data_IF_511901331492
#
_entry.id   IF_511901331492
#
_cell.length_a   1.000
_cell.length_b   1.000
_cell.length_c   1.000
_cell.angle_alpha   90.00
_cell.angle_beta   90.00
_cell.angle_gamma   90.00
#
_symmetry.space_group_name_H-M   'P 1'
#
loop_
_entity.id
_entity.type
_entity.pdbx_description
1 polymer ?
#
# COMPACT_ATOMS: atom_id res chain seq x y z
N UNK A 1 -9.21 -3.58 -32.28
CA UNK A 1 -7.68 -2.85 -31.73
C UNK A 1 -7.55 -3.31 -30.65
N UNK A 2 -6.18 -4.73 -30.12
CA UNK A 2 -6.57 -4.41 -28.74
C UNK A 2 -6.16 -3.50 -27.92
N UNK A 3 -6.18 -3.73 -26.46
CA UNK A 3 -6.04 -3.20 -25.56
C UNK A 3 -4.62 -2.50 -25.47
N UNK A 4 -3.70 -3.62 -25.54
CA UNK A 4 -2.34 -2.91 -25.68
C UNK A 4 -2.15 -2.25 -27.08
N UNK A 5 -2.36 -2.37 -27.59
CA UNK A 5 -1.96 -1.60 -29.21
C UNK A 5 -2.92 -0.52 -28.72
N UNK A 6 -3.68 -0.37 -28.08
CA UNK A 6 -4.26 1.06 -27.80
C UNK A 6 -3.52 1.88 -27.06
N UNK A 7 -2.97 1.03 -25.72
CA UNK A 7 -2.04 1.31 -24.52
C UNK A 7 -0.82 1.90 -25.65
N UNK A 8 -0.34 1.47 -26.55
CA UNK A 8 1.42 1.55 -27.48
C UNK A 8 0.78 3.01 -28.05
N UNK A 9 -0.51 2.93 -28.83
CA UNK A 9 -0.68 4.19 -29.61
C UNK A 9 -0.80 5.37 -28.39
N UNK A 10 -1.21 5.16 -27.36
CA UNK A 10 -1.29 6.43 -26.28
C UNK A 10 -0.31 6.61 -25.70
N UNK A 11 0.18 5.98 -24.92
CA UNK A 11 1.57 5.95 -24.53
C UNK A 11 3.07 6.53 -25.13
N UNK A 12 2.94 6.59 -26.28
CA UNK A 12 4.16 6.46 -27.07
C UNK A 12 4.74 8.39 -26.59
N UNK A 13 5.69 8.07 -26.36
CA UNK A 13 6.25 9.90 -26.23
C UNK A 13 5.82 10.19 -24.58
N UNK A 14 5.16 9.63 -24.01
CA UNK A 14 4.79 9.75 -22.60
C UNK A 14 5.66 9.92 -21.88
N UNK A 15 5.97 10.47 -20.13
CA UNK A 15 6.74 9.95 -19.27
C UNK A 15 5.90 9.40 -18.46
N UNK A 16 6.93 8.37 -17.99
CA UNK A 16 6.29 7.19 -16.75
C UNK A 16 5.23 7.34 -16.60
N UNK A 17 4.86 8.37 -15.51
CA UNK A 17 3.44 8.49 -14.65
C UNK A 17 2.35 8.79 -15.63
N UNK A 18 2.54 9.06 -16.92
CA UNK A 18 1.44 9.28 -17.88
C UNK A 18 0.92 7.75 -18.48
N UNK A 19 2.02 7.31 -18.97
CA UNK A 19 2.10 5.51 -18.93
C UNK A 19 1.60 4.69 -18.28
N UNK A 20 1.84 5.01 -16.85
CA UNK A 20 1.96 4.22 -15.75
C UNK A 20 0.13 4.39 -15.41
N UNK A 21 -0.65 5.85 -15.86
CA UNK A 21 -1.88 6.06 -15.58
C UNK A 21 -2.55 5.25 -16.82
N UNK A 22 -2.48 5.57 -18.21
CA UNK A 22 -3.25 4.71 -19.38
C UNK A 22 -3.23 3.42 -18.60
N UNK A 23 -1.81 2.65 -18.67
CA UNK A 23 -1.78 1.46 -18.47
C UNK A 23 -2.68 0.61 -17.62
N UNK A 24 -3.24 1.05 -16.04
CA UNK A 24 -4.16 1.33 -15.15
C UNK A 24 -4.97 1.08 -15.36
N UNK A 25 -5.32 2.09 -16.53
CA UNK A 25 -6.72 2.51 -17.06
C UNK A 25 -7.66 1.22 -17.99
N UNK A 26 -6.15 0.76 -19.17
CA UNK A 26 -6.72 0.08 -20.54
C UNK A 26 -6.62 -1.63 -20.44
N UNK A 27 -5.01 -1.67 -19.63
CA UNK A 27 -4.38 -3.54 -19.72
C UNK A 27 -5.01 -3.70 -18.36
N UNK A 28 -4.60 -5.40 -18.80
CA UNK A 28 -4.96 -6.28 -17.83
C UNK A 28 -3.55 -6.08 -16.80
N UNK A 29 -3.26 -6.71 -15.16
CA UNK A 29 -2.38 -5.75 -14.45
C UNK A 29 -1.28 -6.87 -14.83
N UNK A 30 -1.44 -8.24 -15.19
CA UNK A 30 0.06 -8.95 -16.30
C UNK A 30 0.66 -7.73 -17.46
N UNK A 31 -0.16 -7.65 -18.22
CA UNK A 31 0.28 -6.90 -19.42
C UNK A 31 0.96 -5.60 -18.94
N UNK A 32 0.41 -5.00 -17.75
CA UNK A 32 0.49 -3.77 -17.21
C UNK A 32 1.63 -3.59 -16.29
N UNK A 33 2.11 -4.82 -16.07
CA UNK A 33 3.24 -4.98 -15.12
C UNK A 33 4.62 -5.20 -16.25
N UNK A 34 4.59 -6.18 -17.37
CA UNK A 34 5.23 -5.89 -18.06
C UNK A 34 5.55 -4.96 -18.71
N UNK A 35 5.04 -4.33 -19.24
CA UNK A 35 5.21 -3.02 -19.99
C UNK A 35 6.11 -1.80 -18.76
N UNK A 36 5.92 -1.59 -17.71
CA UNK A 36 6.47 -1.02 -16.82
C UNK A 36 7.62 -1.28 -15.95
N UNK A 37 8.10 -2.32 -15.72
CA UNK A 37 8.75 -3.13 -14.95
C UNK A 37 10.24 -2.45 -15.15
N UNK A 38 10.61 -2.29 -15.87
CA UNK A 38 12.08 -2.03 -16.45
C UNK A 38 11.95 -0.43 -16.08
N UNK A 39 11.33 0.50 -16.30
CA UNK A 39 11.19 1.97 -15.73
C UNK A 39 10.71 1.90 -13.81
N UNK A 40 10.12 1.28 -13.63
CA UNK A 40 9.85 0.96 -12.38
C UNK A 40 11.04 0.68 -11.73
N UNK A 41 12.06 -0.19 -11.97
CA UNK A 41 13.15 -0.67 -11.21
C UNK A 41 14.05 0.24 -11.17
N UNK A 42 13.80 1.74 -12.00
CA UNK A 42 15.11 2.43 -11.67
C UNK A 42 14.94 3.06 -10.58
N UNK A 43 16.37 3.89 -10.06
CA UNK A 43 16.05 4.79 -9.22
C UNK A 43 15.73 6.31 -9.40
N UNK A 44 15.55 6.55 -10.38
CA UNK A 44 14.73 8.05 -11.02
C UNK A 44 14.49 7.96 -12.41
N UNK A 45 13.11 8.08 -12.54
CA UNK A 45 12.56 8.43 -14.26
C UNK A 45 12.79 9.80 -14.88
N UNK A 46 12.66 10.77 -15.62
CA UNK A 46 12.47 11.56 -15.96
C UNK A 46 11.05 11.74 -16.18
N UNK A 47 10.35 13.51 -15.86
CA UNK A 47 9.37 14.22 -16.14
C UNK A 47 9.21 14.47 -17.43
N UNK A 48 7.72 14.82 -17.64
CA UNK A 48 7.47 15.28 -19.29
C UNK A 48 6.72 17.43 -17.73
N UNK A 49 5.78 17.71 -19.69
CA UNK A 49 5.13 18.72 -18.87
C UNK A 49 3.73 18.16 -18.63
N UNK A 50 2.94 18.22 -17.83
CA UNK A 50 2.54 18.00 -16.35
C UNK A 50 2.33 16.16 -15.74
N UNK A 51 3.62 16.54 -15.92
CA UNK A 51 4.25 14.60 -15.18
C UNK A 51 5.33 15.26 -14.48
N UNK A 52 6.06 14.98 -13.21
CA UNK A 52 6.96 15.76 -12.58
C UNK A 52 7.56 14.19 -12.47
N UNK A 53 8.76 13.81 -12.84
CA UNK A 53 9.87 12.97 -12.81
C UNK A 53 10.29 12.49 -11.18
N UNK A 54 11.15 11.88 -11.37
CA UNK A 54 11.47 11.32 -9.85
C UNK A 54 11.31 9.79 -9.77
N UNK A 55 11.33 9.38 -7.93
CA UNK A 55 11.38 7.95 -7.73
C UNK A 55 9.90 7.17 -8.45
N UNK A 56 10.16 6.08 -9.03
CA UNK A 56 8.84 5.24 -9.71
C UNK A 56 7.60 4.37 -8.81
N UNK A 57 8.70 4.53 -7.77
CA UNK A 57 7.25 4.09 -6.69
C UNK A 57 6.53 5.39 -6.02
N UNK A 58 7.70 6.46 -5.84
CA UNK A 58 6.71 7.80 -5.47
C UNK A 58 5.36 8.39 -6.54
N UNK A 59 5.92 8.27 -7.84
CA UNK A 59 4.98 8.49 -8.73
C UNK A 59 3.83 7.45 -8.73
N UNK A 60 4.08 6.12 -8.88
CA UNK A 60 2.59 5.35 -9.03
C UNK A 60 2.35 5.06 -7.73
N UNK A 61 2.70 5.33 -6.58
CA UNK A 61 1.82 5.58 -5.27
C UNK A 61 0.59 6.60 -5.66
N UNK A 62 1.75 7.96 -6.12
CA UNK A 62 0.93 9.03 -6.62
C UNK A 62 -0.92 8.72 -7.15
N UNK A 63 -0.48 8.03 -8.37
CA UNK A 63 -1.22 7.36 -9.44
C UNK A 63 -2.34 6.65 -8.91
N UNK A 64 -1.81 5.64 -8.05
CA UNK A 64 -2.74 4.77 -7.48
C UNK A 64 -3.40 5.22 -6.12
N UNK A 65 -3.35 6.64 -5.82
CA UNK A 65 -3.96 7.17 -4.65
C UNK A 65 -4.77 7.67 -5.35
N UNK A 66 -4.53 8.68 -6.71
CA UNK A 66 -5.52 9.92 -7.34
C UNK A 66 -6.35 9.22 -7.68
N UNK A 67 -6.28 7.60 -8.86
CA UNK A 67 -7.32 6.36 -9.38
C UNK A 67 -8.03 6.15 -8.53
N UNK A 68 -7.47 5.11 -7.81
CA UNK A 68 -8.31 4.24 -6.92
C UNK A 68 -8.86 4.64 -5.24
N UNK A 69 -7.87 4.73 -4.82
CA UNK A 69 -8.43 5.18 -3.48
C UNK A 69 -9.31 6.43 -3.71
N UNK A 70 -9.58 7.41 -4.39
CA UNK A 70 -10.20 8.65 -4.69
C UNK A 70 -10.07 9.86 -3.11
N UNK A 71 -9.67 9.16 -1.94
CA UNK A 71 -9.60 9.78 -0.25
C UNK A 71 -8.11 9.44 0.06
N UNK A 72 -6.98 10.25 0.37
CA UNK A 72 -5.93 10.19 0.97
C UNK A 72 -6.19 9.09 2.33
N UNK A 73 -7.03 9.49 2.53
CA UNK A 73 -7.21 9.02 4.14
C UNK A 73 -7.58 7.23 4.12
N UNK A 74 -7.63 6.62 2.45
CA UNK A 74 -7.70 5.35 2.36
C UNK A 74 -6.54 4.55 1.78
N UNK A 75 -5.65 5.72 1.73
CA UNK A 75 -4.12 5.15 0.91
C UNK A 75 -3.68 4.21 1.47
N UNK A 76 -3.89 3.58 3.24
CA UNK A 76 -3.36 2.21 3.52
C UNK A 76 -4.26 1.05 3.26
N UNK A 77 -5.04 1.37 2.44
CA UNK A 77 -5.32 -0.02 1.29
C UNK A 77 -5.73 0.18 0.21
N UNK A 78 -5.20 -1.09 -0.67
CA UNK A 78 -5.76 -1.52 -1.92
C UNK A 78 -6.63 -2.34 -2.44
N UNK A 79 -7.82 -2.59 -3.21
CA UNK A 79 -8.51 -3.21 -2.96
C UNK A 79 -8.12 -4.57 -4.49
N UNK A 80 -8.12 -5.86 -4.13
CA UNK A 80 -7.53 -6.95 -4.63
C UNK A 80 -7.41 -7.44 -5.93
N UNK A 81 -7.93 -6.55 -6.87
CA UNK A 81 -7.59 -6.24 -8.58
C UNK A 81 -6.84 -5.40 -8.57
N UNK A 82 -5.56 -4.23 -7.31
CA UNK A 82 -4.58 -3.89 -7.73
C UNK A 82 -3.38 -4.65 -7.01
N UNK A 83 -4.16 -5.33 -6.06
CA UNK A 83 -2.87 -6.48 -5.12
C UNK A 83 -1.77 -6.85 -6.42
N UNK A 84 -2.26 -7.15 -7.36
CA UNK A 84 -1.43 -7.84 -8.92
C UNK A 84 -0.04 -6.51 -9.02
N UNK A 85 -0.53 -5.13 -9.00
CA UNK A 85 0.69 -4.68 -9.32
C UNK A 85 1.78 -4.20 -8.10
N UNK A 86 0.94 -4.41 -6.30
CA UNK A 86 2.09 -4.69 -5.57
C UNK A 86 2.96 -5.99 -5.72
N UNK A 87 2.25 -7.20 -5.91
CA UNK A 87 3.25 -8.29 -5.57
C UNK A 87 4.42 -8.07 -6.40
N UNK A 88 4.40 -7.61 -8.01
CA UNK A 88 5.33 -7.12 -8.82
C UNK A 88 6.02 -6.29 -8.46
N UNK A 89 5.68 -5.04 -8.35
CA UNK A 89 6.16 -4.12 -8.19
C UNK A 89 6.55 -3.75 -6.60
N UNK A 90 6.53 -4.57 -5.60
CA UNK A 90 6.11 -4.56 -3.85
C UNK A 90 7.52 -4.20 -3.23
N UNK A 91 8.62 -4.23 -3.60
CA UNK A 91 9.60 -3.80 -3.71
C UNK A 91 9.77 -2.13 -3.69
N UNK A 92 9.18 -1.93 -3.92
CA UNK A 92 8.93 -0.33 -4.43
C UNK A 92 8.28 0.54 -3.75
N UNK A 93 6.73 -0.21 -2.76
CA UNK A 93 5.66 -0.10 -1.99
C UNK A 93 5.96 -0.62 -0.71
N UNK A 94 7.27 -1.04 -0.23
CA UNK A 94 7.34 -2.03 1.31
C UNK A 94 7.17 -1.14 2.55
N UNK A 95 6.81 -0.13 2.42
CA UNK A 95 6.64 1.00 3.73
C UNK A 95 5.42 1.83 4.04
N UNK A 96 4.58 2.22 2.57
CA UNK A 96 3.68 2.58 2.38
C UNK A 96 1.62 2.11 2.23
N UNK A 97 2.12 1.44 1.32
CA UNK A 97 0.90 0.42 1.03
C UNK A 97 0.80 -0.82 1.72
N UNK A 98 -0.32 -1.15 2.78
CA UNK A 98 -0.18 -2.28 3.21
C UNK A 98 -1.24 -3.14 2.03
N UNK A 99 -0.26 -3.29 0.95
CA UNK A 99 -0.49 -4.15 -0.14
C UNK A 99 -1.02 -5.61 0.57
N UNK A 100 -2.20 -6.15 0.12
CA UNK A 100 -2.41 -6.97 0.93
C UNK A 100 -2.30 -8.59 0.05
N UNK A 101 -0.79 -8.61 0.42
CA UNK A 101 -0.19 -9.78 -0.02
C UNK A 101 -0.61 -11.01 0.64
N UNK A 102 -1.09 -12.26 0.28
CA UNK A 102 -1.12 -13.28 1.04
C UNK A 102 0.03 -14.14 1.55
N UNK A 103 1.41 -13.72 0.78
CA UNK A 103 2.42 -14.34 1.14
C UNK A 103 3.00 -14.15 2.73
N UNK A 104 3.08 -15.43 3.25
CA UNK A 104 3.28 -15.82 4.71
C UNK A 104 4.63 -15.38 5.11
N UNK A 105 5.67 -15.80 3.98
CA UNK A 105 6.84 -15.34 4.12
C UNK A 105 7.28 -14.09 4.03
N UNK A 106 6.93 -12.78 2.88
CA UNK A 106 6.48 -11.79 3.23
C UNK A 106 6.50 -10.78 4.56
N UNK A 107 4.99 -11.43 4.88
CA UNK A 107 4.34 -10.51 6.07
C UNK A 107 4.68 -11.36 7.37
N UNK A 108 5.42 -12.19 7.53
CA UNK A 108 6.29 -12.19 8.70
C UNK A 108 8.00 -11.85 8.62
N UNK A 109 8.16 -11.44 7.68
CA UNK A 109 9.17 -10.39 7.34
C UNK A 109 8.89 -8.63 7.97
N UNK A 110 7.84 -8.12 7.39
CA UNK A 110 7.39 -7.19 7.82
C UNK A 110 7.02 -6.93 9.15
N UNK A 111 6.17 -7.81 9.71
CA UNK A 111 6.00 -7.86 10.58
C UNK A 111 6.70 -7.91 12.20
N UNK A 112 7.62 -8.84 11.65
CA UNK A 112 9.27 -8.78 12.59
C UNK A 112 9.96 -7.67 12.18
N UNK A 113 10.63 -7.11 11.34
CA UNK A 113 10.68 -5.68 10.80
C UNK A 113 10.35 -4.40 12.04
N UNK A 114 8.81 -4.34 11.91
CA UNK A 114 7.82 -3.47 12.28
C UNK A 114 7.78 -3.65 14.12
N UNK A 115 7.45 -5.04 14.50
CA UNK A 115 6.97 -5.27 16.08
C UNK A 115 8.40 -5.62 16.48
N UNK A 116 9.51 -6.02 16.39
CA UNK A 116 10.79 -6.79 16.85
C UNK A 116 12.02 -5.63 16.20
N UNK A 117 12.17 -5.76 14.85
CA UNK A 117 13.57 -5.19 14.64
C UNK A 117 13.85 -3.90 14.94
N UNK A 118 12.70 -2.89 14.51
CA UNK A 118 12.37 -1.71 15.01
C UNK A 118 12.22 -1.27 16.06
N UNK A 119 13.40 -0.64 16.79
CA UNK A 119 12.77 0.54 18.45
C UNK A 119 12.49 1.35 18.66
N UNK A 120 11.14 1.20 17.31
CA UNK A 120 10.34 2.54 17.17
C UNK A 120 8.80 2.47 17.70
N UNK A 121 8.78 1.34 18.56
CA UNK A 121 7.73 1.44 19.13
C UNK A 121 7.06 2.66 20.41
N UNK A 122 5.82 3.10 19.96
CA UNK A 122 5.46 4.82 20.70
C UNK A 122 5.64 3.72 22.17
N UNK A 123 6.23 5.13 22.78
CA UNK A 123 6.50 4.86 24.17
C UNK A 123 5.26 6.50 25.02
N UNK A 124 4.50 5.73 25.82
CA UNK A 124 3.59 6.54 26.70
C UNK A 124 4.14 7.83 26.96
N UNK A 125 5.27 7.99 28.00
CA UNK A 125 5.99 9.37 28.11
C UNK A 125 5.95 9.97 26.74
N UNK A 126 6.17 9.55 25.42
CA UNK A 126 6.34 10.95 24.79
C UNK A 126 5.21 11.38 23.81
N UNK A 127 4.25 11.81 24.25
CA UNK A 127 3.13 12.02 24.15
C UNK A 127 2.01 12.53 25.01
N UNK A 128 1.97 14.00 24.84
CA UNK A 128 1.45 14.42 25.57
C UNK A 128 -0.39 14.29 25.93
N UNK A 129 -0.78 13.53 25.07
CA UNK A 129 -1.92 12.94 25.11
C UNK A 129 -2.75 12.15 24.58
N UNK A 130 -3.31 11.04 25.28
CA UNK A 130 -3.87 9.95 25.00
C UNK A 130 -4.01 9.54 23.16
N UNK A 131 -4.96 10.67 22.74
CA UNK A 131 -5.54 10.79 21.06
C UNK A 131 -3.91 10.40 20.99
N UNK A 132 -3.00 11.27 20.48
CA UNK A 132 -1.82 11.56 19.88
C UNK A 132 -1.14 10.42 19.98
N UNK A 133 -1.02 9.48 21.30
CA UNK A 133 -0.39 8.21 21.35
C UNK A 133 -1.12 7.45 20.79
N UNK A 134 -2.51 7.11 21.16
CA UNK A 134 -3.38 6.03 20.02
C UNK A 134 -3.17 6.27 19.05
N UNK A 135 -2.73 7.73 18.20
CA UNK A 135 -3.13 7.28 16.77
C UNK A 135 -1.82 7.38 16.61
N UNK A 136 -0.78 7.19 16.90
CA UNK A 136 0.51 6.30 16.24
C UNK A 136 1.07 4.93 16.39
N UNK A 137 -0.41 4.16 17.23
CA UNK A 137 -0.42 2.93 17.35
C UNK A 137 -1.47 2.53 16.35
N UNK A 138 -2.08 3.85 15.52
CA UNK A 138 -2.56 3.61 14.28
C UNK A 138 -2.40 2.71 13.14
N UNK A 139 -0.71 3.20 12.59
CA UNK A 139 -0.22 2.11 11.98
C UNK A 139 0.02 1.49 12.36
N UNK A 140 0.82 0.87 13.37
CA UNK A 140 0.83 -0.57 14.11
C UNK A 140 -0.35 -1.16 13.91
N UNK A 141 -1.48 -0.69 13.88
CA UNK A 141 -3.25 -1.50 14.25
C UNK A 141 -3.45 -1.61 13.02
N UNK A 142 -3.26 -0.97 11.95
CA UNK A 142 -3.44 -1.07 10.33
C UNK A 142 -2.41 -2.36 9.99
N UNK A 143 -1.34 -2.83 10.18
CA UNK A 143 -1.10 -3.79 10.21
C UNK A 143 -1.40 -5.39 10.38
N UNK A 144 -1.78 -4.76 11.72
CA UNK A 144 -1.87 -5.98 12.35
C UNK A 144 -3.54 -6.46 11.58
N UNK A 145 -4.58 -5.63 11.18
CA UNK A 145 -5.92 -5.38 10.54
C UNK A 145 -5.40 -5.92 8.99
N UNK A 146 -4.93 -5.78 8.46
CA UNK A 146 -4.73 -6.75 7.38
C UNK A 146 -4.02 -8.51 7.35
N UNK A 147 -3.13 -8.34 8.51
CA UNK A 147 -2.86 -9.68 8.93
C UNK A 147 -4.17 -10.65 9.69
N UNK A 148 -4.98 -10.01 10.24
CA UNK A 148 -5.80 -10.61 11.20
C UNK A 148 -6.61 -11.03 9.91
N UNK A 149 -7.49 -9.84 8.57
CA UNK A 149 -8.00 -9.75 7.98
C UNK A 149 -7.90 -11.30 6.98
N UNK A 150 -6.29 -11.54 6.83
CA UNK A 150 -5.62 -12.74 5.83
C UNK A 150 -5.55 -14.38 6.80
N UNK A 151 -5.80 -14.34 7.90
CA UNK A 151 -6.20 -15.41 8.72
C UNK A 151 -4.42 -15.90 8.87
N UNK A 152 -3.77 -15.11 8.89
CA UNK A 152 -2.13 -15.38 8.86
C UNK A 152 -1.48 -15.87 10.47
N UNK A 153 -0.89 -17.05 10.44
CA UNK A 153 -0.84 -17.76 11.50
C UNK A 153 0.21 -16.68 12.77
N UNK A 154 0.80 -15.73 12.12
CA UNK A 154 1.46 -15.44 13.21
C UNK A 154 0.64 -13.91 13.86
N UNK A 155 -0.20 -13.59 13.63
CA UNK A 155 -1.05 -12.96 13.99
C UNK A 155 -1.32 -12.22 15.65
N UNK A 156 -1.48 -13.56 16.12
CA UNK A 156 -1.98 -13.66 17.68
C UNK A 156 -0.65 -12.96 18.25
N UNK A 157 0.54 -13.80 17.93
CA UNK A 157 2.18 -13.36 18.18
C UNK A 157 2.50 -11.71 18.18
N UNK A 158 2.20 -11.18 17.41
CA UNK A 158 2.17 -9.92 17.07
C UNK A 158 1.53 -8.84 17.80
N UNK A 159 -0.24 -9.35 17.66
CA UNK A 159 -0.72 -8.36 18.49
C UNK A 159 -0.24 -8.63 20.30
N UNK A 160 -0.24 -9.72 20.21
CA UNK A 160 0.03 -9.86 22.18
C UNK A 160 1.54 -8.71 22.52
N UNK A 161 2.74 -9.02 21.34
CA UNK A 161 3.79 -7.75 21.60
C UNK A 161 2.92 -6.53 21.42
N UNK A 162 1.97 -6.12 20.48
CA UNK A 162 1.58 -4.61 20.31
C UNK A 162 1.26 -4.30 21.97
N UNK A 163 0.15 -5.41 22.31
CA UNK A 163 -0.78 -4.95 23.81
C UNK A 163 0.37 -4.96 24.67
N UNK A 164 1.27 -5.34 24.83
CA UNK A 164 2.56 -5.36 26.22
C UNK A 164 3.19 -4.25 25.51
N UNK A 165 3.20 -3.65 24.46
CA UNK A 165 3.98 -2.28 24.76
C UNK A 165 3.33 -1.52 24.47
N UNK A 166 1.97 -1.53 25.24
CA UNK A 166 0.62 -0.55 25.16
C UNK A 166 -0.41 0.11 24.14
N UNK A 167 -0.43 -0.75 23.34
CA UNK A 167 -1.29 -0.82 22.28
C UNK A 167 -2.83 -1.14 23.27
N UNK A 168 -3.51 -0.03 23.22
CA UNK A 168 -5.47 0.07 23.30
C UNK A 168 -5.92 -1.19 22.33
N UNK A 169 -6.30 -2.01 22.69
CA UNK A 169 -6.85 -2.55 21.69
C UNK A 169 -8.18 -2.27 20.99
N UNK A 170 -8.76 -0.93 21.20
CA UNK A 170 -10.05 -0.54 21.00
C UNK A 170 -9.36 0.21 19.26
N UNK A 171 -7.84 0.75 19.42
CA UNK A 171 -7.80 1.40 18.61
C UNK A 171 -7.57 0.46 17.10
N UNK A 172 -7.46 -1.42 17.46
CA UNK A 172 -7.25 -2.40 16.29
C UNK A 172 -8.44 -2.72 15.96
N UNK A 173 -9.74 -2.80 16.77
CA UNK A 173 -11.34 -2.68 16.72
C UNK A 173 -11.49 -1.70 15.58
N UNK A 174 -11.30 -0.38 15.73
CA UNK A 174 -11.54 0.76 14.93
C UNK A 174 -10.65 0.61 13.90
N UNK A 175 -9.73 0.39 13.22
CA UNK A 175 -8.74 -0.02 12.64
C UNK A 175 -9.93 -1.39 11.59
N UNK A 176 -10.15 -2.32 12.12
CA UNK A 176 -10.72 -3.18 11.21
C UNK A 176 -12.29 -2.79 10.67
N UNK A 177 -12.74 -1.85 11.79
CA UNK A 177 -14.02 -1.08 11.15
C UNK A 177 -14.11 -0.64 10.22
N UNK A 178 -12.58 0.75 10.23
CA UNK A 178 -12.46 1.15 8.97
C UNK A 178 -11.99 0.31 7.73
N UNK A 179 -11.19 -0.79 7.38
CA UNK A 179 -11.20 -1.63 6.13
C UNK A 179 -12.28 -2.01 6.22
N UNK A 180 -13.25 -2.21 7.09
CA UNK A 180 -14.78 -3.18 6.65
C UNK A 180 -15.26 -2.06 5.13
N UNK A 181 -15.19 -0.21 6.06
CA UNK A 181 -16.10 0.00 5.29
C UNK A 181 -15.65 0.75 4.02
N UNK A 182 -14.11 0.94 4.22
CA UNK A 182 -13.16 0.88 2.80
C UNK A 182 -13.17 -0.20 1.72
N UNK A 183 -13.30 -1.35 2.20
CA UNK A 183 -13.83 -2.16 1.11
C UNK A 183 -15.34 -2.37 0.97
N UNK A 184 -16.12 -2.06 1.32
CA UNK A 184 -17.47 -1.82 0.79
C UNK A 184 -17.50 -0.67 -0.02
N UNK A 185 -16.84 0.67 0.30
CA UNK A 185 -16.76 1.75 -0.96
C UNK A 185 -16.02 1.48 -2.43
N UNK A 186 -15.59 0.08 -2.59
CA UNK A 186 -15.04 -0.21 -3.76
C UNK A 186 -15.90 -1.43 -4.73
N UNK A 187 -17.19 -2.17 -3.67
CA UNK A 187 -17.46 -3.01 -4.22
C UNK A 187 -19.02 -1.94 -5.15
N UNK A 188 -19.17 -0.97 -5.03
CA UNK A 188 -20.01 0.29 -5.53
C UNK A 188 -19.04 0.85 -6.78
N UNK A 189 -18.41 0.67 -7.18
CA UNK A 189 -17.79 0.82 -8.30
C UNK A 189 -17.67 0.03 -9.58
#
# INVERSE_FOLDING_TARGET
>A
MNEIEKYRILSAGKAFGHRAQIALLLLDSSTAYEELKEEAAQTSVAGSYGCTGGFPSEILERIITELICLDTRNSWYLPDNVKFWDRRFGSLFETKFFCYDDDVETWSKILYKFFVKLKWMPKREDYTSTKSYNNVWGYFAELLTVVKQNNHPEFDKYYEIAIKNGMDPAVLERKLKELSEIKQSFIGV
#
